data_IF_874342110948
#
_entry.id   IF_874342110948
#
_cell.length_a   1.000
_cell.length_b   1.000
_cell.length_c   1.000
_cell.angle_alpha   90.00
_cell.angle_beta   90.00
_cell.angle_gamma   90.00
#
_symmetry.space_group_name_H-M   'P 1'
#
loop_
_entity.id
_entity.type
_entity.pdbx_description
1 polymer ?
#
# COMPACT_ATOMS: atom_id res chain seq x y z
N UNK A 1 -24.57 3.78 19.57
CA UNK A 1 -23.06 3.29 19.56
C UNK A 1 -22.35 2.48 18.63
N UNK A 2 -22.93 1.35 18.97
CA UNK A 2 -22.22 0.10 17.87
C UNK A 2 -21.58 0.53 16.08
N UNK A 3 -22.58 1.37 15.50
CA UNK A 3 -22.34 1.52 14.34
C UNK A 3 -21.09 2.24 13.80
N UNK A 4 -20.75 3.15 14.82
CA UNK A 4 -19.51 3.88 14.66
C UNK A 4 -18.48 3.64 14.77
N UNK A 5 -18.34 2.62 15.57
CA UNK A 5 -16.85 1.53 15.89
C UNK A 5 -16.57 0.47 14.61
N UNK A 6 -17.88 0.48 13.38
CA UNK A 6 -17.45 -0.20 12.61
C UNK A 6 -16.70 1.54 11.27
N UNK A 7 -17.29 1.63 11.34
CA UNK A 7 -16.61 3.23 10.52
C UNK A 7 -15.43 3.84 10.82
N UNK A 8 -14.82 3.08 12.29
CA UNK A 8 -13.51 3.56 12.42
C UNK A 8 -12.67 2.67 11.89
N UNK A 9 -12.64 0.90 11.75
CA UNK A 9 -12.24 0.41 11.09
C UNK A 9 -12.03 0.39 9.62
N UNK A 10 -12.83 1.08 8.90
CA UNK A 10 -12.47 0.88 7.10
C UNK A 10 -11.86 1.97 7.00
N UNK A 11 -11.57 3.19 7.79
CA UNK A 11 -10.32 4.06 7.64
C UNK A 11 -9.08 3.65 7.87
N UNK A 12 -8.57 3.22 8.50
CA UNK A 12 -7.35 2.74 8.80
C UNK A 12 -6.49 2.23 7.42
N UNK A 13 -7.49 1.25 6.92
CA UNK A 13 -7.44 0.37 5.78
C UNK A 13 -7.03 0.85 4.48
N UNK A 14 -6.55 2.33 4.42
CA UNK A 14 -6.60 3.30 2.99
C UNK A 14 -5.39 3.55 3.23
N UNK A 15 -4.40 3.49 3.91
CA UNK A 15 -2.77 4.39 4.21
C UNK A 15 -1.50 3.69 3.68
N UNK A 16 -1.95 2.66 3.21
CA UNK A 16 -0.82 1.53 2.77
C UNK A 16 0.44 2.08 1.71
N UNK A 17 1.16 3.15 2.03
CA UNK A 17 2.23 3.43 1.04
C UNK A 17 3.39 2.09 2.32
N UNK A 18 4.41 1.68 1.71
CA UNK A 18 4.79 0.92 2.32
C UNK A 18 6.09 1.08 2.26
N UNK A 19 6.17 1.55 3.56
CA UNK A 19 7.56 2.30 3.78
C UNK A 19 8.57 1.51 5.15
N UNK A 20 9.70 0.93 4.09
CA UNK A 20 10.88 0.61 5.33
C UNK A 20 11.01 0.94 6.58
N UNK A 21 10.57 1.90 6.75
CA UNK A 21 11.03 2.81 8.26
C UNK A 21 9.83 2.21 9.36
N UNK A 22 8.55 2.09 8.75
CA UNK A 22 7.61 2.15 9.45
C UNK A 22 6.77 1.10 9.20
N UNK A 23 7.28 0.21 8.23
CA UNK A 23 6.07 -1.43 7.95
C UNK A 23 6.36 -2.12 9.02
N UNK A 24 5.44 -3.18 9.00
CA UNK A 24 5.70 -4.20 9.83
C UNK A 24 6.12 -5.09 9.33
N UNK A 25 6.64 -6.66 10.61
CA UNK A 25 7.04 -7.71 9.72
C UNK A 25 6.39 -8.04 8.84
N UNK A 26 5.15 -8.66 9.38
CA UNK A 26 4.77 -9.03 8.06
C UNK A 26 4.76 -8.50 6.42
N UNK A 27 4.33 -7.08 6.68
CA UNK A 27 4.71 -5.98 5.31
C UNK A 27 5.93 -5.89 4.78
N UNK A 28 7.01 -6.50 5.38
CA UNK A 28 8.07 -6.58 4.83
C UNK A 28 8.30 -8.16 4.04
N UNK A 29 8.23 -9.12 5.02
CA UNK A 29 8.04 -10.79 4.33
C UNK A 29 6.96 -10.57 3.04
N UNK A 30 5.78 -10.14 3.08
CA UNK A 30 5.21 -9.79 1.72
C UNK A 30 6.08 -9.41 0.59
N UNK A 31 7.26 -8.75 0.80
CA UNK A 31 8.05 -8.23 -0.26
C UNK A 31 8.88 -9.22 -1.26
N UNK A 32 8.68 -9.44 -2.24
CA UNK A 32 9.04 -9.98 -2.80
C UNK A 32 10.51 -10.17 -3.11
N UNK A 33 12.04 -10.89 -2.56
CA UNK A 33 13.00 -11.13 -2.21
C UNK A 33 13.56 -10.82 -1.25
N UNK A 34 12.78 -10.39 -0.15
CA UNK A 34 13.06 -10.20 1.38
C UNK A 34 12.26 -12.00 1.94
N UNK A 35 12.90 -12.22 2.53
CA UNK A 35 12.81 -13.01 3.43
C UNK A 35 12.80 -12.92 5.07
N UNK A 36 12.41 -13.72 5.92
CA UNK A 36 12.63 -13.23 7.34
C UNK A 36 14.02 -13.05 8.06
N UNK A 37 14.98 -13.17 7.83
CA UNK A 37 16.39 -13.51 8.48
C UNK A 37 16.30 -11.67 7.74
N UNK A 38 16.31 -11.38 6.10
CA UNK A 38 16.37 -9.68 6.05
C UNK A 38 15.70 -8.90 6.32
N UNK A 39 14.05 -9.09 7.35
CA UNK A 39 13.55 -8.52 7.54
C UNK A 39 14.23 -8.13 8.71
N UNK A 40 14.21 -9.18 9.83
CA UNK A 40 15.00 -8.90 10.99
C UNK A 40 16.26 -7.89 10.98
N UNK A 41 17.17 -7.94 10.06
CA UNK A 41 18.04 -6.99 9.23
C UNK A 41 17.53 -5.62 8.97
N UNK A 42 16.39 -5.48 8.17
CA UNK A 42 15.78 -4.20 7.97
C UNK A 42 15.24 -3.73 9.49
N UNK A 43 14.76 -4.56 10.23
CA UNK A 43 14.28 -3.99 11.10
C UNK A 43 15.87 -3.30 12.36
N UNK A 44 16.90 -4.09 12.59
CA UNK A 44 17.91 -3.76 13.11
C UNK A 44 18.50 -2.08 12.42
N UNK A 45 18.42 -2.58 11.16
CA UNK A 45 19.00 -1.21 10.56
C UNK A 45 18.42 0.22 10.59
N UNK A 46 17.37 -0.03 11.08
CA UNK A 46 16.16 1.19 10.55
C UNK A 46 16.25 1.50 12.46
N UNK A 47 16.74 0.83 13.59
CA UNK A 47 17.39 1.38 14.97
C UNK A 47 18.35 2.81 14.34
N UNK A 48 19.39 2.61 13.88
CA UNK A 48 19.94 3.50 13.76
C UNK A 48 20.45 4.06 12.52
N UNK A 49 20.12 3.73 11.40
CA UNK A 49 19.84 4.15 10.23
C UNK A 49 18.63 4.27 9.76
N UNK A 50 17.99 5.33 8.88
CA UNK A 50 17.20 5.25 8.12
C UNK A 50 17.72 4.99 6.48
N UNK A 51 16.39 4.45 5.76
CA UNK A 51 16.29 3.93 4.92
C UNK A 51 15.58 4.79 3.91
N UNK A 52 16.30 4.96 2.68
CA UNK A 52 15.53 6.04 1.93
C UNK A 52 15.70 5.91 0.81
N UNK A 53 16.21 5.00 0.34
CA UNK A 53 15.81 4.27 -0.96
C UNK A 53 16.15 2.52 -0.69
N UNK A 54 15.78 2.10 -1.68
CA UNK A 54 16.19 0.44 -2.20
C UNK A 54 17.42 0.04 -2.15
N UNK A 55 18.17 1.37 -2.95
CA UNK A 55 19.86 0.73 -2.87
C UNK A 55 20.46 0.73 -1.51
N UNK A 56 20.08 1.71 -0.90
CA UNK A 56 20.83 1.95 0.90
C UNK A 56 20.49 0.21 1.66
N UNK A 57 19.41 -0.56 0.97
CA UNK A 57 19.49 -1.94 1.62
C UNK A 57 20.78 -2.44 1.05
N UNK A 58 21.45 -2.46 0.22
CA UNK A 58 22.79 -2.69 0.10
C UNK A 58 23.56 -2.51 1.14
N UNK A 59 23.57 -1.48 2.32
CA UNK A 59 24.34 -1.95 3.01
C UNK A 59 24.64 -2.52 3.91
N UNK A 60 23.34 -3.20 4.32
CA UNK A 60 22.60 -4.18 5.23
C UNK A 60 23.53 -5.48 4.59
N UNK A 61 23.82 -6.28 5.90
CA UNK A 61 24.47 -7.46 5.04
C UNK A 61 22.87 -8.57 5.31
N UNK A 62 23.60 -8.86 3.77
CA UNK A 62 22.53 -10.36 3.14
C UNK A 62 21.64 -9.64 2.28
N UNK A 63 22.15 -8.13 1.94
CA UNK A 63 21.30 -7.59 0.37
C UNK A 63 22.10 -7.44 -0.75
N UNK A 64 22.24 -8.48 -1.77
CA UNK A 64 23.28 -8.06 -2.40
C UNK A 64 22.36 -7.45 -3.54
N UNK A 65 22.68 -7.28 -4.57
CA UNK A 65 22.77 -6.15 -5.88
C UNK A 65 21.38 -7.20 -6.58
N UNK A 66 21.52 -8.40 -6.73
CA UNK A 66 20.23 -9.39 -7.25
C UNK A 66 19.11 -9.33 -6.37
N UNK A 67 19.51 -9.23 -5.30
CA UNK A 67 18.26 -9.01 -4.39
C UNK A 67 17.64 -7.60 -4.53
N UNK A 68 17.88 -6.68 -4.00
CA UNK A 68 17.90 -5.21 -4.19
C UNK A 68 17.28 -5.21 -5.36
N UNK A 69 17.76 -5.58 -6.59
CA UNK A 69 17.16 -5.19 -7.80
C UNK A 69 15.28 -5.77 -7.89
N UNK A 70 15.63 -6.97 -7.13
CA UNK A 70 14.07 -7.74 -7.16
C UNK A 70 13.24 -7.04 -5.98
N UNK A 71 13.54 -6.76 -5.19
CA UNK A 71 12.74 -5.75 -4.20
C UNK A 71 12.20 -4.06 -4.94
N UNK A 72 13.18 -3.57 -5.76
CA UNK A 72 12.93 -2.23 -6.46
C UNK A 72 12.42 -2.38 -7.39
N UNK A 73 12.45 -3.63 -8.28
CA UNK A 73 11.51 -4.34 -9.07
C UNK A 73 9.93 -4.43 -9.00
N UNK A 74 9.93 -5.09 -7.43
CA UNK A 74 8.92 -5.38 -6.94
C UNK A 74 8.03 -4.04 -6.43
N UNK A 75 8.76 -3.08 -5.96
CA UNK A 75 7.91 -1.58 -5.10
C UNK A 75 7.80 -1.46 -6.71
N UNK A 76 8.37 -0.58 -7.48
CA UNK A 76 7.74 -0.45 -9.29
C UNK A 76 6.34 -0.83 -9.54
N UNK A 77 6.62 -2.41 -9.80
CA UNK A 77 5.39 -3.57 -9.92
C UNK A 77 4.30 -2.52 -9.23
N UNK A 78 4.19 -2.85 -7.28
CA UNK A 78 3.51 -2.98 -6.59
C UNK A 78 2.49 -1.21 -6.94
N UNK A 79 3.33 -0.45 -7.39
CA UNK A 79 2.93 1.14 -7.92
C UNK A 79 1.66 0.40 -9.19
N UNK A 80 1.91 -0.42 -10.36
CA UNK A 80 1.10 -0.57 -10.93
C UNK A 80 -0.05 -1.14 -11.04
N UNK A 81 0.34 -1.82 -9.79
CA UNK A 81 -1.28 -2.73 -9.24
C UNK A 81 -2.09 -1.88 -8.64
N UNK A 82 -1.20 -0.75 -7.93
CA UNK A 82 -2.52 -0.03 -7.26
C UNK A 82 -2.95 1.22 -8.63
N UNK A 83 -2.41 1.46 -9.69
CA UNK A 83 -3.09 2.31 -10.29
C UNK A 83 -4.21 1.55 -10.95
N UNK A 84 -4.16 0.24 -10.99
CA UNK A 84 -5.10 -0.44 -11.79
C UNK A 84 -6.36 -0.85 -10.91
N UNK A 85 -6.21 -1.36 -8.82
CA UNK A 85 -7.48 -1.22 -8.18
C UNK A 85 -7.87 0.11 -7.90
N UNK A 86 -7.28 1.36 -8.13
CA UNK A 86 -7.93 2.71 -7.86
C UNK A 86 -8.84 3.12 -9.53
N UNK A 87 -8.45 2.64 -10.42
CA UNK A 87 -9.54 2.86 -11.50
C UNK A 87 -10.64 1.74 -11.44
N UNK A 88 -10.54 0.69 -11.04
CA UNK A 88 -11.98 -0.28 -10.49
C UNK A 88 -12.67 0.47 -9.59
N UNK A 89 -12.27 0.87 -8.21
CA UNK A 89 -13.04 1.28 -7.65
C UNK A 89 -14.03 2.89 -8.21
N UNK A 90 -13.38 3.70 -8.61
CA UNK A 90 -14.07 5.08 -9.38
C UNK A 90 -14.58 4.54 -10.26
N UNK A 91 -14.74 3.84 -11.11
CA UNK A 91 -16.17 3.26 -12.03
C UNK A 91 -17.04 3.23 -11.88
N UNK A 92 -16.93 2.14 -10.75
CA UNK A 92 -17.95 1.80 -9.95
C UNK A 92 -18.64 2.48 -8.74
N UNK A 93 -18.30 4.09 -8.80
CA UNK A 93 -18.64 5.03 -8.16
C UNK A 93 -19.39 6.30 -8.86
N UNK A 94 -18.70 6.50 -10.42
CA UNK A 94 -19.79 7.27 -11.37
C UNK A 94 -20.57 6.73 -11.41
N UNK A 95 -20.85 5.23 -12.19
CA UNK A 95 -22.22 5.07 -12.52
C UNK A 95 -23.03 4.73 -11.58
N UNK A 96 -23.29 4.68 -10.21
CA UNK A 96 -23.97 5.10 -9.10
C UNK A 96 -24.44 6.72 -9.03
N UNK A 97 -23.56 7.25 -9.07
CA UNK A 97 -23.81 9.17 -9.36
C UNK A 97 -24.81 9.40 -10.82
N UNK A 98 -24.24 8.55 -11.29
CA UNK A 98 -25.64 9.34 -12.72
C UNK A 98 -26.61 8.55 -12.98
N UNK A 99 -27.15 7.45 -12.37
CA UNK A 99 -28.36 6.83 -11.65
C UNK A 99 -29.06 7.89 -10.48
N UNK A 100 -28.63 8.22 -9.60
CA UNK A 100 -28.68 9.13 -8.73
C UNK A 100 -29.15 10.42 -9.35
N UNK A 101 -28.72 11.07 -9.97
CA UNK A 101 -28.92 12.37 -10.49
C UNK A 101 -30.24 12.52 -11.15
N UNK A 102 -30.25 11.31 -12.20
CA UNK A 102 -31.42 10.84 -13.09
C UNK A 102 -33.03 11.01 -11.75
N UNK A 103 -32.66 10.37 -11.39
CA UNK A 103 -33.72 9.99 -10.55
C UNK A 103 -34.22 11.09 -9.01
N UNK A 104 -33.22 12.14 -9.06
CA UNK A 104 -33.59 13.80 -8.87
C UNK A 104 -33.74 14.69 -9.34
N UNK A 105 -33.79 14.31 -10.66
CA UNK A 105 -34.18 15.29 -11.59
C UNK A 105 -35.83 15.12 -12.09
N UNK A 106 -36.16 13.83 -11.77
CA UNK A 106 -37.62 13.72 -12.18
C UNK A 106 -38.92 14.11 -10.87
N UNK A 107 -38.34 14.06 -9.96
CA UNK A 107 -38.46 14.75 -8.23
C UNK A 107 -38.50 15.81 -8.09
N UNK A 108 -38.18 16.62 -9.21
CA UNK A 108 -37.79 18.18 -9.20
C UNK A 108 -38.67 18.75 -9.91
N UNK A 109 -39.82 18.06 -11.07
CA UNK A 109 -40.36 17.89 -12.19
C UNK A 109 -41.87 17.94 -11.70
N UNK A 110 -41.99 17.35 -10.32
CA UNK A 110 -43.53 17.66 -9.68
C UNK A 110 -43.43 18.83 -9.15
#
# INVERSE_FOLDING_TARGET
>A
MKRVLILFVIAFGLAFGLDFNTASKEELLAIKGIGEKKVERILEYRKTNEINSAKDLTNIKGFGKKSVKKIENSLKDGIKSKKTKAKKKINKKKNQLKKAKSDLKELKSF
#
